data_IF_178813944577
#
_entry.id   IF_178813944577
#
_cell.length_a   1.000
_cell.length_b   1.000
_cell.length_c   1.000
_cell.angle_alpha   90.00
_cell.angle_beta   90.00
_cell.angle_gamma   90.00
#
_symmetry.space_group_name_H-M   'P 1'
#
loop_
_entity.id
_entity.type
_entity.pdbx_description
1 polymer ?
#
# COMPACT_ATOMS: atom_id res chain seq x y z
N UNK A 1 -17.24 20.24 0.20
CA UNK A 1 -16.07 20.61 -0.11
C UNK A 1 -14.77 19.73 -0.46
N UNK A 2 -14.66 19.52 -1.57
CA UNK A 2 -13.76 18.03 -2.37
C UNK A 2 -12.71 18.32 -1.73
N UNK A 3 -11.80 17.46 -0.28
CA UNK A 3 -10.20 17.84 -0.44
C UNK A 3 -9.86 17.40 -1.53
N UNK A 4 -9.25 18.38 -2.45
CA UNK A 4 -8.62 17.29 -3.58
C UNK A 4 -7.40 16.97 -2.76
N UNK A 5 -7.13 15.69 -2.71
CA UNK A 5 -6.27 15.07 -1.82
C UNK A 5 -4.84 15.01 -3.40
N UNK A 6 -3.85 15.56 -2.40
CA UNK A 6 -2.61 16.01 -3.24
C UNK A 6 -1.86 14.62 -3.01
N UNK A 7 -2.58 13.47 -3.36
CA UNK A 7 -2.06 11.87 -3.53
C UNK A 7 -1.51 12.55 -4.82
N UNK A 8 -0.17 11.60 -4.95
CA UNK A 8 0.03 11.30 -6.08
C UNK A 8 -0.94 10.72 -6.97
N UNK A 9 -0.54 10.80 -8.18
CA UNK A 9 -1.50 9.77 -9.57
C UNK A 9 -0.73 8.16 -9.34
N UNK A 10 -2.23 7.74 -9.65
CA UNK A 10 -1.45 6.03 -8.92
C UNK A 10 -0.55 5.52 -10.03
N UNK A 11 -1.64 6.17 -11.77
CA UNK A 11 -0.79 5.59 -12.82
C UNK A 11 0.61 5.71 -12.79
N UNK A 12 0.98 6.81 -12.56
CA UNK A 12 2.99 7.56 -12.41
C UNK A 12 3.40 6.96 -11.12
N UNK A 13 2.78 6.49 -9.91
CA UNK A 13 3.69 6.21 -9.20
C UNK A 13 3.76 4.32 -10.00
N UNK A 14 3.12 4.12 -10.17
CA UNK A 14 3.06 2.44 -10.06
C UNK A 14 3.64 2.10 -11.64
N UNK A 15 4.47 3.26 -12.40
CA UNK A 15 4.69 3.00 -13.47
C UNK A 15 5.61 1.78 -13.86
N UNK A 16 6.57 1.96 -12.69
CA UNK A 16 7.92 1.24 -12.93
C UNK A 16 8.02 0.30 -11.84
N UNK A 17 6.87 0.09 -11.32
CA UNK A 17 6.73 -1.52 -10.57
C UNK A 17 6.99 -2.05 -10.99
N UNK A 18 7.02 -3.42 -10.43
CA UNK A 18 7.56 -4.38 -11.04
C UNK A 18 5.39 -5.47 -10.82
N UNK A 19 5.21 -6.49 -11.87
CA UNK A 19 4.01 -6.69 -12.06
C UNK A 19 3.98 -7.66 -11.29
N UNK A 20 2.23 -7.46 -11.03
CA UNK A 20 1.76 -7.65 -9.68
C UNK A 20 1.86 -9.67 -9.34
N UNK A 21 1.99 -10.02 -10.14
CA UNK A 21 2.10 -11.89 -10.47
C UNK A 21 3.93 -11.90 -9.30
N UNK A 22 4.94 -10.71 -10.23
CA UNK A 22 6.24 -10.92 -9.41
C UNK A 22 6.08 -10.44 -8.19
N UNK A 23 5.09 -9.41 -7.58
CA UNK A 23 5.37 -8.73 -6.16
C UNK A 23 4.42 -10.31 -5.42
N UNK A 24 3.59 -11.05 -6.03
CA UNK A 24 3.03 -12.29 -5.26
C UNK A 24 4.09 -13.30 -4.97
N UNK A 25 4.75 -13.47 -6.32
CA UNK A 25 5.77 -14.33 -5.62
C UNK A 25 6.52 -14.01 -4.63
N UNK A 26 7.76 -12.87 -4.96
CA UNK A 26 8.25 -11.87 -3.52
C UNK A 26 7.79 -12.02 -2.24
N UNK A 27 6.63 -11.29 -2.13
CA UNK A 27 5.69 -12.07 -0.78
C UNK A 27 5.94 -13.07 -0.39
N UNK A 28 5.17 -13.96 -1.00
CA UNK A 28 5.25 -15.70 -0.64
C UNK A 28 6.75 -15.74 -0.50
N UNK A 29 8.14 -15.64 -0.91
CA UNK A 29 8.91 -15.83 -0.60
C UNK A 29 10.20 -15.59 0.67
N UNK A 30 9.11 -13.90 1.10
CA UNK A 30 9.50 -13.75 2.11
C UNK A 30 9.04 -14.72 3.50
N UNK A 31 8.08 -15.21 3.17
CA UNK A 31 7.66 -16.05 4.18
C UNK A 31 8.40 -17.49 4.49
N UNK A 32 8.20 -18.12 2.97
CA UNK A 32 8.75 -19.66 2.88
C UNK A 32 9.72 -20.09 4.18
N UNK A 33 10.61 -19.00 4.74
CA UNK A 33 11.26 -19.49 5.53
C UNK A 33 11.36 -18.73 6.92
N UNK A 34 10.33 -18.54 7.23
CA UNK A 34 10.74 -17.36 8.70
C UNK A 34 9.13 -18.15 9.51
N UNK A 35 9.93 -18.39 10.91
CA UNK A 35 9.08 -19.19 11.57
C UNK A 35 7.73 -18.43 12.00
N UNK A 36 6.48 -18.55 12.18
CA UNK A 36 5.23 -18.04 12.15
C UNK A 36 5.46 -17.00 13.44
N UNK A 37 4.83 -15.68 13.17
CA UNK A 37 4.58 -14.48 14.35
C UNK A 37 6.21 -13.68 14.31
N UNK A 38 7.28 -14.13 13.13
CA UNK A 38 8.16 -13.35 13.33
C UNK A 38 7.94 -11.93 12.09
N UNK A 39 7.99 -10.83 12.84
CA UNK A 39 7.68 -9.70 12.48
C UNK A 39 8.11 -9.09 11.14
N UNK A 40 7.86 -8.68 9.91
CA UNK A 40 7.78 -8.45 8.73
C UNK A 40 8.49 -6.94 8.72
N UNK A 41 9.61 -6.68 8.19
CA UNK A 41 10.14 -5.40 8.35
C UNK A 41 9.22 -4.47 6.96
N UNK A 42 9.79 -3.01 7.15
CA UNK A 42 8.92 -1.86 6.58
C UNK A 42 8.60 -2.51 4.90
N UNK A 43 9.78 -2.83 4.37
CA UNK A 43 9.74 -2.96 3.00
C UNK A 43 8.56 -4.10 2.18
N UNK A 44 8.52 -4.76 3.54
CA UNK A 44 7.56 -6.19 2.83
C UNK A 44 6.45 -5.41 3.11
N UNK A 45 5.48 -4.39 4.45
CA UNK A 45 4.57 -3.79 4.85
C UNK A 45 4.12 -3.06 3.60
N UNK A 46 4.86 -2.10 2.96
CA UNK A 46 4.84 -1.41 1.95
C UNK A 46 4.94 -1.86 0.94
N UNK A 47 5.40 -3.03 0.23
CA UNK A 47 5.57 -3.74 -1.17
C UNK A 47 3.74 -3.85 -0.50
N UNK A 48 3.49 -4.88 0.06
CA UNK A 48 2.38 -5.79 0.21
C UNK A 48 1.07 -4.99 0.19
N UNK A 49 1.55 -3.30 0.62
CA UNK A 49 0.33 -2.57 0.44
C UNK A 49 -0.05 -1.90 -1.12
N UNK A 50 1.30 -1.49 -1.32
CA UNK A 50 1.53 -0.88 -2.74
C UNK A 50 0.70 -2.04 -3.86
N UNK A 51 0.93 -3.18 -3.89
CA UNK A 51 0.29 -4.30 -4.65
C UNK A 51 -0.99 -4.32 -4.46
N UNK A 52 -1.66 -4.41 -3.64
CA UNK A 52 -3.10 -4.32 -3.22
C UNK A 52 -3.63 -3.61 -3.44
N UNK A 53 -3.23 -2.22 -3.72
CA UNK A 53 -3.45 -1.09 -3.89
C UNK A 53 -4.09 -0.86 -5.06
N UNK A 54 -2.19 -1.61 -6.00
CA UNK A 54 -2.73 -1.76 -7.53
C UNK A 54 -3.71 -2.43 -8.02
N UNK A 55 -4.30 -3.88 -7.16
CA UNK A 55 -5.08 -4.87 -7.24
C UNK A 55 -6.18 -3.97 -7.21
N UNK A 56 -7.14 -3.17 -6.50
CA UNK A 56 -7.94 -2.57 -6.31
C UNK A 56 -8.57 -1.55 -7.50
N UNK A 57 -7.06 -0.78 -8.08
CA UNK A 57 -7.03 0.29 -8.80
C UNK A 57 -7.87 -0.50 -10.71
N UNK A 58 -7.07 -1.90 -10.63
CA UNK A 58 -7.02 -2.51 -11.37
C UNK A 58 -8.92 -3.14 -11.79
N UNK A 59 -8.71 -3.78 -10.79
CA UNK A 59 -10.05 -4.20 -10.09
C UNK A 59 -11.36 -2.90 -10.20
N UNK A 60 -11.67 -1.82 -9.66
CA UNK A 60 -12.28 -0.53 -9.80
C UNK A 60 -12.29 -0.57 -11.39
N UNK A 61 -11.33 -0.45 -12.13
CA UNK A 61 -11.11 -0.15 -13.93
C UNK A 61 -12.25 -1.64 -14.64
N UNK A 62 -11.99 -2.58 -14.19
CA UNK A 62 -12.58 -3.20 -14.75
C UNK A 62 -14.12 -3.99 -14.60
N UNK A 63 -14.50 -3.83 -12.71
CA UNK A 63 -15.27 -4.62 -12.38
C UNK A 63 -16.23 -3.69 -12.06
N UNK A 64 -17.44 -4.25 -12.15
CA UNK A 64 -18.66 -3.08 -11.31
C UNK A 64 -18.81 -2.85 -9.83
N UNK A 65 -18.82 -1.70 -9.77
CA UNK A 65 -18.47 -1.45 -7.82
C UNK A 65 -18.92 -2.69 -7.01
N UNK A 66 -19.71 -3.08 -6.87
CA UNK A 66 -20.02 -4.16 -6.16
C UNK A 66 -18.83 -5.51 -6.03
N UNK A 67 -18.52 -5.31 -7.01
CA UNK A 67 -17.37 -6.44 -7.46
C UNK A 67 -15.66 -6.05 -6.93
N UNK A 68 -15.81 -4.65 -7.26
CA UNK A 68 -14.33 -4.42 -7.05
C UNK A 68 -14.17 -4.11 -5.28
N UNK A 69 -15.57 -3.56 -4.76
CA UNK A 69 -15.54 -3.10 -3.11
C UNK A 69 -14.82 -4.02 -2.43
N UNK A 70 -14.66 -5.34 -2.32
CA UNK A 70 -13.96 -6.40 -1.58
C UNK A 70 -12.42 -5.94 -1.84
N UNK A 71 -11.67 -5.79 -2.89
CA UNK A 71 -10.37 -4.90 -3.28
C UNK A 71 -9.86 -4.36 -2.94
N UNK A 72 -10.86 -3.07 -3.10
CA UNK A 72 -10.81 -1.78 -2.19
C UNK A 72 -10.31 -1.88 -0.45
N UNK A 73 -11.79 -2.91 0.08
CA UNK A 73 -11.13 -2.79 1.48
C UNK A 73 -9.91 -3.56 1.93
N UNK A 74 -9.67 -4.32 1.12
CA UNK A 74 -8.78 -4.91 1.13
C UNK A 74 -7.32 -4.50 1.21
N UNK A 75 -7.48 -3.13 0.11
CA UNK A 75 -6.11 -2.53 -0.29
C UNK A 75 -5.92 -1.31 1.03
N UNK A 76 -6.95 -1.10 1.50
CA UNK A 76 -7.56 0.38 2.63
C UNK A 76 -6.89 -0.63 3.99
N UNK A 77 -7.41 -2.40 4.32
CA UNK A 77 -6.78 -2.59 5.41
C UNK A 77 -5.37 -2.65 5.76
N UNK A 78 -4.93 -3.22 4.54
CA UNK A 78 -2.79 -3.24 4.09
C UNK A 78 -2.32 -2.08 4.36
N UNK A 79 -3.15 -0.60 3.61
CA UNK A 79 -2.27 0.60 4.20
C UNK A 79 -2.48 0.83 5.25
N UNK A 80 -3.63 0.95 6.24
CA UNK A 80 -3.73 0.67 7.94
C UNK A 80 -2.56 -0.27 8.12
N UNK A 81 -2.40 -1.12 7.96
CA UNK A 81 -1.43 -1.67 8.57
C UNK A 81 0.40 -1.35 8.38
N UNK A 82 0.33 -1.21 7.18
CA UNK A 82 1.58 0.00 6.75
C UNK A 82 1.68 1.40 7.68
N UNK A 83 0.66 1.72 7.94
CA UNK A 83 0.51 3.31 8.47
C UNK A 83 0.74 2.73 10.06
N UNK A 84 0.38 1.64 10.83
CA UNK A 84 0.32 1.11 11.95
C UNK A 84 1.87 1.23 12.28
N UNK A 85 2.45 0.13 11.55
CA UNK A 85 4.19 -0.10 11.50
C UNK A 85 4.75 1.16 11.61
N UNK A 86 4.54 2.30 10.64
CA UNK A 86 5.41 3.43 10.91
C UNK A 86 5.40 3.79 11.86
N UNK A 87 4.27 3.95 12.63
CA UNK A 87 3.78 4.80 13.71
C UNK A 87 4.27 4.34 14.88
N UNK A 88 4.46 3.09 14.68
CA UNK A 88 5.00 2.05 15.72
C UNK A 88 6.59 1.79 15.40
N UNK A 89 7.13 1.81 14.38
CA UNK A 89 8.69 2.06 14.02
C UNK A 89 9.48 3.17 14.01
N UNK A 90 8.76 3.60 13.03
CA UNK A 90 9.60 4.95 12.91
C UNK A 90 8.91 6.36 13.66
N UNK A 91 8.25 6.20 14.50
CA UNK A 91 7.96 7.80 15.04
C UNK A 91 6.65 8.34 14.45
N UNK A 92 6.43 8.02 13.36
CA UNK A 92 5.29 8.63 12.44
C UNK A 92 4.07 9.15 13.51
N UNK A 93 4.00 10.66 13.75
CA UNK A 93 3.28 10.99 14.24
C UNK A 93 1.59 11.93 13.59
N UNK A 94 0.68 10.60 13.62
CA UNK A 94 -0.46 11.10 13.32
C UNK A 94 -1.33 12.34 13.78
N UNK A 95 -0.27 12.97 14.62
CA UNK A 95 -1.00 14.15 15.14
C UNK A 95 -2.16 15.40 14.13
N UNK A 96 -3.49 15.02 14.18
CA UNK A 96 -4.10 16.29 13.90
C UNK A 96 -5.27 15.62 12.94
N UNK A 97 -5.83 14.38 13.36
CA UNK A 97 -6.81 13.79 12.30
C UNK A 97 -7.70 12.72 13.24
N UNK A 98 -8.40 13.01 13.82
CA UNK A 98 -9.52 11.86 14.12
C UNK A 98 -10.14 11.29 13.45
N UNK A 99 -10.15 11.47 12.34
CA UNK A 99 -10.78 9.99 11.23
C UNK A 99 -9.50 10.27 10.35
N UNK A 100 -8.82 9.05 10.15
CA UNK A 100 -7.86 8.55 8.88
C UNK A 100 -8.75 7.57 8.16
N UNK A 101 -8.93 8.02 6.82
CA UNK A 101 -9.84 7.18 5.93
C UNK A 101 -9.19 6.49 5.42
N UNK A 102 -9.73 5.82 4.18
CA UNK A 102 -9.43 4.39 4.04
C UNK A 102 -8.18 4.71 2.81
N UNK A 103 -8.91 5.74 1.89
CA UNK A 103 -8.17 6.69 1.10
C UNK A 103 -7.00 7.33 1.26
N UNK A 104 -7.35 7.92 2.79
CA UNK A 104 -5.84 8.44 3.29
C UNK A 104 -4.88 7.80 3.51
N UNK A 105 -5.29 6.65 4.23
CA UNK A 105 -4.20 5.37 4.03
C UNK A 105 -3.61 4.88 2.78
N UNK A 106 -4.71 5.02 2.00
CA UNK A 106 -4.16 4.52 0.42
C UNK A 106 -2.62 5.10 -0.25
N UNK A 107 -3.73 6.57 -0.08
CA UNK A 107 -2.28 8.38 -0.65
C UNK A 107 -1.34 8.05 0.54
N UNK A 108 -1.09 7.78 1.70
CA UNK A 108 0.01 7.38 2.36
C UNK A 108 1.04 6.18 1.26
N UNK A 109 0.44 4.74 1.16
CA UNK A 109 1.08 4.02 0.54
C UNK A 109 1.74 4.33 -0.63
N UNK A 110 1.24 5.27 -1.92
CA UNK A 110 1.66 5.46 -2.78
C UNK A 110 3.06 6.45 -2.78
N UNK A 111 2.76 7.68 -2.29
CA UNK A 111 4.01 8.41 -1.42
C UNK A 111 5.31 7.87 -1.23
N UNK A 112 5.26 6.69 0.03
CA UNK A 112 6.09 6.13 0.61
C UNK A 112 6.26 5.17 -0.34
N UNK A 113 5.74 4.76 -1.38
CA UNK A 113 5.78 3.71 -2.35
C UNK A 113 7.29 4.35 -3.43
N UNK A 114 6.43 5.41 -3.77
CA UNK A 114 7.16 6.49 -4.89
C UNK A 114 8.60 6.96 -4.06
N UNK A 115 8.47 7.43 -3.24
CA UNK A 115 10.02 7.33 -2.28
C UNK A 115 10.56 6.60 -2.20
N UNK A 116 10.46 5.48 -2.01
CA UNK A 116 11.02 4.05 -1.49
C UNK A 116 12.05 3.10 -3.08
N UNK A 117 10.73 3.43 -4.07
CA UNK A 117 11.55 3.00 -5.70
C UNK A 117 12.66 3.76 -6.11
N UNK A 118 12.08 5.27 -6.36
CA UNK A 118 13.63 6.06 -5.91
C UNK A 118 14.72 5.78 -6.07
N UNK A 119 14.70 5.14 -4.37
CA UNK A 119 16.23 4.83 -3.73
C UNK A 119 16.32 3.43 -3.97
N UNK A 120 15.91 2.82 -4.78
CA UNK A 120 15.86 1.88 -5.49
C UNK A 120 16.57 1.52 -6.75
N UNK A 121 16.02 2.57 -7.21
CA UNK A 121 16.83 3.39 -8.75
C UNK A 121 18.43 3.57 -8.52
N UNK A 122 19.13 4.01 -7.22
CA UNK A 122 20.42 4.52 -7.07
C UNK A 122 21.15 3.55 -6.57
#
# INVERSE_FOLDING_TARGET
>A
MTHESNAPDPITVYAEAPSIVSEICWLLDQNVNRPFGTEQGRDFWLRKAAVLDRIAIEEVATYAPPVAANAIETAEEAARRLVEYDVTHTGLSLKGSDVITGDDCRAYVRREYDEWSRTQLL
#
